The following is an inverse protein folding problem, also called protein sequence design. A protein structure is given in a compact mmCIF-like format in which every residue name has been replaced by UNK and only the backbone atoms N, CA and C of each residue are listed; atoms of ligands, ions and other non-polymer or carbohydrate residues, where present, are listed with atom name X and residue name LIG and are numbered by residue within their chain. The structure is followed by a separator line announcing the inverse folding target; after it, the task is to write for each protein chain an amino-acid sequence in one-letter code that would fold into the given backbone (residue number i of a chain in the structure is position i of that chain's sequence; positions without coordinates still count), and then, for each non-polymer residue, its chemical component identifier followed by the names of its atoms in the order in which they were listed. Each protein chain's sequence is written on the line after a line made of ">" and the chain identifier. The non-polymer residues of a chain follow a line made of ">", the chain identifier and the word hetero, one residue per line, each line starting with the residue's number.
data_IF_508094560343
#
_entry.id   IF_508094560343
#
_cell.length_a   1.000
_cell.length_b   1.000
_cell.length_c   1.000
_cell.angle_alpha   90.00
_cell.angle_beta   90.00
_cell.angle_gamma   90.00
#
_symmetry.space_group_name_H-M   'P 1'
#
loop_
_entity.id
_entity.type
_entity.pdbx_description
1 polymer ?
#
# COMPACT_ATOMS: atom_id res chain seq x y z
N UNK A 1 -16.36 21.02 -10.15
CA UNK A 1 -15.21 20.26 -9.29
C UNK A 1 -13.84 21.29 -9.64
N UNK A 2 -12.97 21.04 -8.58
CA UNK A 2 -11.72 21.98 -8.42
C UNK A 2 -10.68 21.11 -9.03
N UNK A 3 -10.59 21.15 -10.98
CA UNK A 3 -8.95 20.48 -11.32
C UNK A 3 -8.15 21.12 -10.98
N UNK A 4 -6.78 20.38 -11.55
CA UNK A 4 -5.62 21.43 -11.61
C UNK A 4 -5.76 21.61 -12.93
N UNK A 5 -5.53 23.18 -12.70
CA UNK A 5 -5.46 23.74 -14.91
C UNK A 5 -4.03 23.44 -15.10
N UNK A 6 -4.16 23.31 -16.29
CA UNK A 6 -2.71 23.56 -17.28
C UNK A 6 -1.75 24.44 -17.12
N UNK A 7 -0.76 24.64 -16.79
CA UNK A 7 0.07 26.35 -16.54
C UNK A 7 -0.05 26.55 -18.21
N UNK A 8 -0.13 27.84 -18.31
CA UNK A 8 0.15 28.35 -19.59
C UNK A 8 1.81 28.34 -19.70
N UNK A 9 2.84 28.10 -19.23
CA UNK A 9 4.26 28.38 -19.43
C UNK A 9 4.63 27.48 -18.59
N UNK A 10 4.96 25.86 -18.39
CA UNK A 10 5.43 24.43 -17.99
C UNK A 10 6.91 25.15 -17.22
N UNK A 11 7.82 26.16 -17.61
CA UNK A 11 9.23 26.75 -17.49
C UNK A 11 8.83 28.07 -16.65
N UNK A 12 8.03 28.40 -16.94
CA UNK A 12 7.73 29.84 -15.19
C UNK A 12 5.72 29.74 -15.21
N UNK A 13 6.04 28.94 -14.01
CA UNK A 13 4.80 28.58 -13.63
C UNK A 13 3.45 29.59 -13.19
N UNK A 14 4.29 30.74 -12.65
CA UNK A 14 3.53 32.26 -12.04
C UNK A 14 3.05 33.54 -12.97
N UNK A 15 3.88 32.97 -14.55
CA UNK A 15 2.67 33.52 -15.47
C UNK A 15 1.06 33.04 -15.61
N UNK A 16 0.86 31.84 -15.02
CA UNK A 16 -1.13 31.73 -14.53
C UNK A 16 -0.87 30.36 -15.14
N UNK A 17 -2.39 30.61 -15.52
CA UNK A 17 -2.69 28.79 -15.69
C UNK A 17 -4.23 28.95 -16.74
N UNK A 18 -4.11 28.41 -18.00
CA UNK A 18 -5.29 27.89 -18.60
C UNK A 18 -6.46 27.41 -18.45
N UNK A 19 -7.33 27.38 -19.10
CA UNK A 19 -9.00 26.80 -18.97
C UNK A 19 -8.82 25.42 -18.44
N UNK A 20 -8.06 24.82 -19.42
CA UNK A 20 -7.88 23.37 -19.54
C UNK A 20 -6.94 22.75 -18.63
N UNK A 21 -8.06 21.53 -18.28
CA UNK A 21 -7.52 20.58 -17.29
C UNK A 21 -5.98 19.96 -17.61
N UNK A 22 -4.96 20.36 -16.27
CA UNK A 22 -3.76 19.73 -16.51
C UNK A 22 -3.68 17.95 -16.25
N UNK A 23 -4.81 17.59 -16.60
CA UNK A 23 -4.43 16.19 -16.44
C UNK A 23 -5.92 15.81 -17.15
N UNK A 24 -6.22 13.88 -17.47
CA UNK A 24 -7.60 13.68 -17.39
C UNK A 24 -7.98 13.16 -16.14
N UNK A 25 -9.05 13.47 -15.74
CA UNK A 25 -9.58 13.30 -14.75
C UNK A 25 -11.22 12.53 -14.76
N UNK A 26 -10.72 11.21 -14.75
CA UNK A 26 -12.27 10.24 -14.64
C UNK A 26 -12.64 10.53 -13.31
N UNK A 27 -13.03 10.93 -12.60
CA UNK A 27 -13.65 10.81 -11.14
C UNK A 27 -15.36 11.25 -10.97
N UNK A 28 -15.77 10.34 -10.45
CA UNK A 28 -17.54 10.22 -10.52
C UNK A 28 -17.77 9.74 -9.40
N UNK A 29 -18.72 10.33 -8.98
CA UNK A 29 -19.26 9.53 -8.20
C UNK A 29 -19.80 7.95 -7.98
N UNK A 30 -19.75 7.06 -7.44
CA UNK A 30 -20.16 5.53 -7.38
C UNK A 30 -21.43 5.21 -7.66
N UNK A 31 -22.37 5.50 -8.93
CA UNK A 31 -23.52 5.54 -9.18
C UNK A 31 -24.49 4.09 -9.95
N UNK A 32 -25.68 4.21 -9.75
CA UNK A 32 -26.84 3.46 -10.58
C UNK A 32 -26.25 1.99 -10.03
N UNK A 33 -26.53 1.43 -10.90
CA UNK A 33 -26.24 -0.43 -10.94
C UNK A 33 -24.60 -0.56 -10.60
N UNK A 34 -23.97 0.63 -10.42
CA UNK A 34 -22.34 -0.19 -10.03
C UNK A 34 -22.39 1.14 -9.09
N UNK A 35 -23.70 1.35 -8.12
CA UNK A 35 -23.42 2.28 -6.80
C UNK A 35 -23.47 1.00 -5.73
N UNK A 36 -22.80 1.68 -4.69
CA UNK A 36 -22.83 1.04 -3.30
C UNK A 36 -24.35 0.04 -2.98
N UNK A 37 -25.49 1.08 -2.88
CA UNK A 37 -26.74 0.17 -2.54
C UNK A 37 -26.54 -0.88 -3.67
N UNK A 38 -26.49 -0.71 -4.85
CA UNK A 38 -26.92 -1.80 -5.88
C UNK A 38 -25.86 -3.12 -6.16
N UNK A 39 -24.76 -2.87 -5.33
CA UNK A 39 -23.21 -4.09 -5.23
C UNK A 39 -23.53 -4.44 -3.94
N UNK A 40 -23.81 -3.26 -2.59
CA UNK A 40 -23.70 -4.32 -1.71
C UNK A 40 -22.05 -3.99 -0.55
N UNK A 41 -22.34 -3.98 0.28
CA UNK A 41 -21.28 -3.77 1.85
C UNK A 41 -18.99 -4.25 0.77
N UNK A 42 -19.62 -5.66 0.58
CA UNK A 42 -18.13 -6.38 0.16
C UNK A 42 -18.07 -5.00 -1.38
N UNK A 43 -18.90 -5.19 -2.35
CA UNK A 43 -18.36 -4.07 -2.93
C UNK A 43 -17.64 -2.65 -2.93
N UNK A 44 -18.66 -1.88 -1.69
CA UNK A 44 -18.21 -0.74 -1.39
C UNK A 44 -17.13 -1.08 -0.35
N UNK A 45 -16.89 -1.68 0.16
CA UNK A 45 -15.29 -1.98 0.92
C UNK A 45 -14.64 -1.97 -0.08
N UNK A 46 -14.42 -2.77 -1.13
CA UNK A 46 -13.19 -3.17 -1.98
C UNK A 46 -12.76 -2.08 -3.10
N UNK A 47 -14.13 -0.98 -3.29
CA UNK A 47 -13.81 0.42 -4.27
C UNK A 47 -12.92 1.37 -2.79
N UNK A 48 -13.96 1.87 -1.51
CA UNK A 48 -13.31 2.29 -1.01
C UNK A 48 -11.71 2.10 -0.57
N UNK A 49 -11.49 0.68 -0.79
CA UNK A 49 -9.58 0.36 -0.62
C UNK A 49 -8.90 0.71 -1.45
N UNK A 50 -9.67 0.87 -3.05
CA UNK A 50 -9.11 0.58 -4.17
C UNK A 50 -8.92 2.36 -4.41
N UNK A 51 -9.76 2.96 -4.10
CA UNK A 51 -9.61 4.69 -4.02
C UNK A 51 -8.36 5.55 -3.14
N UNK A 52 -8.10 4.92 -1.94
CA UNK A 52 -7.40 4.96 -1.11
C UNK A 52 -5.88 4.89 -1.67
N UNK A 53 -6.13 3.58 -2.14
CA UNK A 53 -4.78 3.53 -2.58
C UNK A 53 -4.16 3.90 -3.56
N UNK A 54 -5.09 4.59 -4.88
CA UNK A 54 -4.47 5.56 -5.86
C UNK A 54 -4.13 6.92 -5.24
N UNK A 55 -5.13 7.56 -4.10
CA UNK A 55 -5.46 8.93 -3.54
C UNK A 55 -4.51 8.88 -3.25
N UNK A 56 -3.57 8.32 -2.10
CA UNK A 56 -2.70 8.06 -1.54
C UNK A 56 -1.46 7.10 -1.99
N UNK A 57 -1.22 6.91 -2.80
CA UNK A 57 0.18 6.29 -3.19
C UNK A 57 1.17 6.81 -3.22
N UNK A 58 2.01 6.38 -2.56
CA UNK A 58 4.03 6.75 -2.49
C UNK A 58 3.63 7.37 -1.50
N UNK A 59 2.64 8.01 -0.48
CA UNK A 59 2.08 8.83 1.10
C UNK A 59 2.68 7.85 2.07
N UNK A 60 3.29 6.99 2.20
CA UNK A 60 3.83 6.03 3.29
C UNK A 60 1.77 5.06 4.07
N UNK A 61 1.26 5.39 3.41
CA UNK A 61 0.05 4.94 4.12
C UNK A 61 -0.49 3.44 3.46
N UNK A 62 0.47 2.53 2.58
CA UNK A 62 -0.20 1.61 1.96
C UNK A 62 -0.07 0.11 3.01
N UNK A 63 1.57 0.42 3.40
CA UNK A 63 0.98 -0.60 4.83
C UNK A 63 0.50 -0.73 5.79
N UNK A 64 0.38 0.19 6.31
CA UNK A 64 -0.38 0.41 7.76
C UNK A 64 -1.89 -0.17 7.10
N UNK A 65 -2.17 0.68 5.73
CA UNK A 65 -3.74 -0.26 5.55
C UNK A 65 -4.06 -1.40 5.24
N UNK A 66 -2.93 -2.17 5.45
CA UNK A 66 -3.40 -3.49 4.60
C UNK A 66 -2.78 -4.06 6.16
N UNK A 67 -2.16 -3.54 7.40
CA UNK A 67 -1.83 -4.16 8.64
C UNK A 67 -3.55 -4.11 8.81
N UNK A 68 -3.99 -3.13 9.15
CA UNK A 68 -5.14 -2.69 10.20
C UNK A 68 -6.13 -3.92 9.38
N UNK A 69 -6.46 -4.52 8.03
CA UNK A 69 -7.01 -4.28 7.26
C UNK A 69 -7.02 -6.22 7.43
N UNK A 70 -5.69 -6.79 7.87
CA UNK A 70 -5.26 -7.77 8.05
C UNK A 70 -5.78 -8.05 9.49
N UNK A 71 -6.33 -6.83 10.22
CA UNK A 71 -7.14 -7.76 11.95
C UNK A 71 -8.45 -8.10 11.46
N UNK A 72 -9.02 -7.51 10.44
CA UNK A 72 -10.73 -7.68 9.89
C UNK A 72 -10.02 -8.81 9.32
N UNK A 73 -9.43 -9.16 8.38
CA UNK A 73 -9.35 -10.35 7.58
C UNK A 73 -8.35 -11.04 7.42
N UNK A 74 -8.35 -11.65 8.64
CA UNK A 74 -6.50 -12.56 8.80
C UNK A 74 -5.70 -13.27 7.62
N UNK A 75 -4.91 -12.71 7.07
CA UNK A 75 -3.71 -13.07 6.58
C UNK A 75 -4.09 -12.82 4.97
N UNK A 76 -5.25 -11.49 4.69
CA UNK A 76 -5.40 -10.39 3.72
C UNK A 76 -3.85 -9.97 2.96
N UNK A 77 -2.90 -9.39 3.88
CA UNK A 77 -1.78 -8.42 3.35
C UNK A 77 -0.64 -9.78 2.90
N UNK A 78 -0.55 -10.65 3.65
CA UNK A 78 0.46 -11.82 2.86
C UNK A 78 0.07 -12.15 1.68
N UNK A 79 -1.26 -12.22 1.55
CA UNK A 79 -2.05 -12.83 0.51
C UNK A 79 -1.69 -11.70 -0.22
N UNK A 80 -1.74 -11.23 -0.32
CA UNK A 80 -1.92 -9.79 -1.38
C UNK A 80 -0.64 -9.71 -1.93
N UNK A 81 0.23 -9.31 -1.23
CA UNK A 81 1.74 -9.09 -1.38
C UNK A 81 2.28 -9.97 -2.03
N UNK A 82 2.09 -11.40 -1.87
CA UNK A 82 2.86 -12.62 -2.42
C UNK A 82 2.22 -12.63 -3.58
N UNK A 83 0.97 -12.27 -4.15
CA UNK A 83 0.35 -12.29 -5.27
C UNK A 83 0.88 -11.24 -6.01
N UNK A 84 1.36 -10.09 -5.57
CA UNK A 84 2.01 -8.71 -6.09
C UNK A 84 2.95 -9.12 -6.54
N UNK A 85 3.94 -9.32 -5.88
CA UNK A 85 5.19 -9.90 -6.16
C UNK A 85 5.48 -11.29 -7.13
N UNK A 86 4.74 -11.83 -7.45
CA UNK A 86 4.34 -13.06 -8.23
C UNK A 86 3.86 -12.86 -9.37
N UNK A 87 3.32 -11.86 -9.67
CA UNK A 87 2.72 -11.27 -10.95
C UNK A 87 3.60 -10.22 -11.49
N UNK A 88 4.24 -9.19 -10.50
CA UNK A 88 5.61 -8.21 -11.00
C UNK A 88 7.02 -9.23 -11.66
N UNK A 89 7.11 -10.54 -10.83
CA UNK A 89 8.06 -11.16 -11.22
C UNK A 89 7.97 -11.84 -12.96
N UNK A 90 6.98 -12.51 -12.89
CA UNK A 90 6.49 -12.92 -14.22
C UNK A 90 6.41 -11.67 -15.16
N UNK A 91 5.84 -10.52 -14.95
CA UNK A 91 5.97 -9.56 -15.87
C UNK A 91 6.92 -8.77 -16.41
N UNK A 92 8.14 -8.69 -15.53
CA UNK A 92 9.48 -8.47 -16.06
C UNK A 92 10.66 -9.28 -16.56
N UNK A 93 10.43 -10.79 -16.02
CA UNK A 93 10.58 -12.10 -17.03
C UNK A 93 10.31 -11.74 -18.26
N UNK A 94 9.03 -11.51 -18.53
CA UNK A 94 8.29 -11.67 -19.70
C UNK A 94 8.71 -9.98 -20.75
N UNK A 95 8.65 -8.88 -20.24
CA UNK A 95 8.54 -7.42 -20.67
C UNK A 95 9.91 -6.92 -20.37
N UNK A 96 10.86 -6.85 -19.44
CA UNK A 96 11.87 -6.39 -19.73
C UNK A 96 12.52 -6.60 -18.27
N UNK A 97 13.37 -7.91 -19.18
CA UNK A 97 14.29 -8.57 -18.07
C UNK A 97 15.80 -7.99 -17.56
N UNK A 98 15.10 -7.08 -16.56
CA UNK A 98 15.86 -5.96 -15.99
C UNK A 98 16.33 -6.72 -14.29
N UNK A 99 17.73 -6.84 -14.56
CA UNK A 99 18.21 -8.08 -13.03
C UNK A 99 18.05 -7.68 -11.81
N UNK A 100 18.17 -5.85 -11.88
CA UNK A 100 17.68 -5.25 -10.10
C UNK A 100 16.19 -5.60 -9.81
N UNK A 101 15.30 -5.45 -10.84
CA UNK A 101 13.95 -5.51 -10.02
C UNK A 101 13.69 -7.03 -10.47
N UNK A 102 13.77 -8.19 -10.78
CA UNK A 102 13.98 -9.09 -10.64
C UNK A 102 14.42 -9.92 -9.37
N UNK A 103 15.80 -9.48 -9.07
CA UNK A 103 16.30 -9.84 -7.95
C UNK A 103 15.94 -9.46 -6.65
N UNK A 104 15.02 -8.20 -6.37
CA UNK A 104 14.40 -8.01 -5.25
C UNK A 104 13.21 -8.29 -4.89
N UNK A 105 12.70 -9.10 -6.21
CA UNK A 105 10.75 -9.54 -5.51
C UNK A 105 11.24 -11.57 -5.77
N UNK A 106 12.37 -12.10 -6.69
CA UNK A 106 12.57 -13.33 -6.55
C UNK A 106 12.58 -13.88 -5.65
N UNK A 107 12.18 -14.95 -5.08
CA UNK A 107 11.91 -15.75 -4.01
C UNK A 107 11.69 -15.14 -2.30
N UNK A 108 11.18 -13.89 -2.53
CA UNK A 108 11.21 -13.50 -1.64
C UNK A 108 9.83 -13.26 -1.14
N UNK A 109 9.01 -14.01 0.04
CA UNK A 109 7.76 -14.16 0.34
C UNK A 109 7.58 -13.32 1.73
N UNK A 110 6.51 -12.73 1.91
CA UNK A 110 5.69 -12.05 3.42
C UNK A 110 5.11 -13.05 3.90
N UNK A 111 5.83 -13.23 4.67
CA UNK A 111 5.54 -14.59 5.99
C UNK A 111 4.33 -14.07 7.08
N UNK A 112 3.12 -14.67 6.84
CA UNK A 112 1.80 -14.18 7.77
C UNK A 112 2.42 -14.29 9.37
N UNK A 113 1.93 -13.60 10.24
CA UNK A 113 1.80 -13.30 11.58
C UNK A 113 3.51 -13.02 11.85
N UNK A 114 4.59 -12.75 10.78
CA UNK A 114 6.02 -11.81 10.95
C UNK A 114 6.61 -10.77 10.09
N UNK A 115 5.79 -10.34 9.31
CA UNK A 115 6.11 -9.40 8.60
C UNK A 115 5.35 -8.25 8.38
N UNK A 116 3.95 -8.14 9.50
CA UNK A 116 3.11 -7.29 10.14
C UNK A 116 3.63 -6.86 10.82
N UNK A 117 4.57 -7.04 11.56
CA UNK A 117 4.55 -6.18 13.24
C UNK A 117 6.89 -6.44 12.82
N UNK A 118 7.38 -4.97 13.62
CA UNK A 118 8.65 -4.50 13.09
C UNK A 118 9.34 -5.64 14.27
N UNK A 119 10.66 -6.68 14.46
CA UNK A 119 11.36 -6.84 15.69
C UNK A 119 11.05 -5.65 16.94
N UNK A 120 11.16 -5.86 17.83
CA UNK A 120 12.04 -5.50 18.78
C UNK A 120 13.12 -5.01 19.24
N UNK A 121 14.17 -4.34 18.61
CA UNK A 121 15.45 -3.99 18.71
C UNK A 121 15.72 -5.14 20.15
N UNK A 122 16.85 -5.93 20.33
CA UNK A 122 17.46 -6.95 21.13
C UNK A 122 18.03 -6.33 22.03
N UNK A 123 18.74 -4.87 22.09
CA UNK A 123 19.37 -3.85 22.60
C UNK A 123 18.00 -3.61 23.69
N UNK A 124 17.00 -3.23 22.88
CA UNK A 124 15.86 -2.51 23.93
C UNK A 124 15.49 -3.55 24.93
N UNK A 125 15.63 -4.85 24.37
CA UNK A 125 14.72 -5.67 25.62
C UNK A 125 15.94 -6.51 26.23
N UNK A 126 17.22 -6.52 26.33
CA UNK A 126 18.18 -6.34 27.39
C UNK A 126 18.57 -5.53 28.10
N UNK A 127 18.03 -4.14 27.81
CA UNK A 127 18.16 -3.27 28.87
C UNK A 127 17.20 -2.86 29.72
N UNK A 128 15.64 -3.82 28.95
CA UNK A 128 14.49 -4.02 30.02
C UNK A 128 14.79 -5.12 30.53
N UNK A 129 15.61 -5.07 31.91
CA UNK A 129 15.28 -6.24 32.29
C UNK A 129 15.38 -5.83 34.51
N UNK A 130 14.72 -6.87 35.24
CA UNK A 130 14.98 -6.72 36.64
C UNK A 130 15.62 -7.83 37.20
N UNK A 131 15.48 -8.02 38.73
CA UNK A 131 15.72 -9.50 39.14
C UNK A 131 15.65 -11.02 38.70
N UNK A 132 14.75 -10.71 37.89
CA UNK A 132 13.92 -11.69 37.51
C UNK A 132 13.73 -12.06 36.21
N UNK A 133 14.59 -11.45 35.17
CA UNK A 133 15.00 -11.11 33.83
C UNK A 133 14.38 -10.02 32.99
N UNK A 134 14.59 -10.42 31.97
CA UNK A 134 13.40 -9.15 30.64
C UNK A 134 12.53 -8.73 30.90
N UNK A 135 12.16 -7.50 31.19
CA UNK A 135 10.37 -6.84 31.20
C UNK A 135 9.98 -7.18 30.17
N UNK A 136 10.14 -6.33 28.95
CA UNK A 136 10.09 -6.61 27.14
C UNK A 136 10.09 -7.82 27.00
N UNK A 137 8.66 -8.12 26.28
CA UNK A 137 8.73 -9.40 25.63
C UNK A 137 8.67 -9.24 24.12
N UNK A 138 9.39 -9.49 23.46
CA UNK A 138 9.47 -9.77 22.07
C UNK A 138 8.22 -10.16 21.14
N UNK A 139 7.93 -9.26 19.82
CA UNK A 139 6.21 -9.69 19.29
C UNK A 139 6.61 -10.87 18.68
N UNK A 140 5.33 -11.63 18.45
CA UNK A 140 5.60 -13.33 18.16
C UNK A 140 6.23 -13.36 16.50
N UNK A 141 6.58 -14.48 16.61
CA UNK A 141 7.65 -14.79 15.77
C UNK A 141 9.03 -14.06 15.47
N UNK A 142 9.30 -13.30 16.05
CA UNK A 142 10.73 -12.53 15.88
C UNK A 142 11.62 -13.42 17.50
N UNK A 143 12.94 -13.69 16.53
CA UNK A 143 14.22 -13.77 18.14
C UNK A 143 14.64 -12.83 18.74
#
# INVERSE_FOLDING_TARGET
>A
AGHLKKYLDNAEPSKGFSALPAANYDIKPYGGVNGFTAKGKDYARKAVRFERRLELAMEGHRFFDLQRWDVAEPGYMASLLNTYMQKEVAKFEFYLPDPLTYDILKNKTFVKGKHEIYAIPQVQIDQSADAAGPTLIQNPNHN
#
